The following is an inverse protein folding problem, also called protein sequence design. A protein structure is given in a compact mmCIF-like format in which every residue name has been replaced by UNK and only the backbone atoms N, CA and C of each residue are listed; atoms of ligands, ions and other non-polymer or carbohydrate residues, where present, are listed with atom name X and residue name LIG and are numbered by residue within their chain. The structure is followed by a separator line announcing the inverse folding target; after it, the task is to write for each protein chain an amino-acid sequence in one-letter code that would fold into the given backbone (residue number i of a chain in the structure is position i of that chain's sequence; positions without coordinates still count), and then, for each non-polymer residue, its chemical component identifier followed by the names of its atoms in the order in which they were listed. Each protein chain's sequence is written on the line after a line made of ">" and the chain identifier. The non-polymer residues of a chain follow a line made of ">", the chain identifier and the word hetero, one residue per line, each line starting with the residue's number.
data_IF_230527637929
#
_entry.id   IF_230527637929
#
_cell.length_a   1.000
_cell.length_b   1.000
_cell.length_c   1.000
_cell.angle_alpha   90.00
_cell.angle_beta   90.00
_cell.angle_gamma   90.00
#
_symmetry.space_group_name_H-M   'P 1'
#
loop_
_entity.id
_entity.type
_entity.pdbx_description
1 polymer ?
#
# COMPACT_ATOMS: atom_id res chain seq x y z
N UNK A 1 -25.22 -13.65 -12.60
CA UNK A 1 -23.75 -14.42 -11.90
C UNK A 1 -23.52 -13.31 -10.96
N UNK A 2 -23.22 -13.96 -9.60
CA UNK A 2 -23.68 -13.03 -8.59
C UNK A 2 -23.09 -12.08 -8.15
N UNK A 3 -22.80 -10.83 -7.90
CA UNK A 3 -22.21 -9.38 -7.80
C UNK A 3 -21.57 -9.93 -6.44
N UNK A 4 -22.00 -10.93 -5.67
CA UNK A 4 -22.00 -10.72 -4.18
C UNK A 4 -20.58 -10.95 -3.44
N UNK A 5 -19.64 -11.47 -4.48
CA UNK A 5 -18.39 -11.57 -4.10
C UNK A 5 -17.44 -10.60 -4.16
N UNK A 6 -17.75 -9.71 -5.24
CA UNK A 6 -17.08 -8.13 -5.35
C UNK A 6 -17.53 -7.63 -4.24
N UNK A 7 -18.61 -7.51 -3.44
CA UNK A 7 -19.27 -6.69 -2.14
C UNK A 7 -18.69 -7.39 -0.73
N UNK A 8 -18.48 -9.24 -1.12
CA UNK A 8 -18.27 -10.02 0.13
C UNK A 8 -16.47 -9.23 0.14
N UNK A 9 -15.77 -9.29 -0.67
CA UNK A 9 -14.28 -9.31 -0.35
C UNK A 9 -14.30 -7.36 -0.27
N UNK A 10 -15.10 -6.99 -0.52
CA UNK A 10 -14.99 -5.14 0.10
C UNK A 10 -15.05 -4.93 1.23
N UNK A 11 -16.32 -5.54 1.51
CA UNK A 11 -16.85 -5.82 3.57
C UNK A 11 -15.73 -6.07 3.66
N UNK A 12 -15.19 -7.24 3.82
CA UNK A 12 -13.90 -8.29 4.30
C UNK A 12 -12.76 -6.86 4.44
N UNK A 13 -12.29 -6.50 3.01
CA UNK A 13 -10.87 -5.66 3.47
C UNK A 13 -11.38 -4.84 4.12
N UNK A 14 -12.59 -3.88 3.82
CA UNK A 14 -13.01 -2.62 5.14
C UNK A 14 -12.50 -3.10 6.51
N UNK A 15 -13.51 -4.28 7.31
CA UNK A 15 -13.60 -4.81 8.25
C UNK A 15 -11.87 -4.91 9.04
N UNK A 16 -11.08 -5.76 7.91
CA UNK A 16 -9.42 -5.65 8.00
C UNK A 16 -9.09 -4.53 8.20
N UNK A 17 -8.90 -3.84 7.21
CA UNK A 17 -8.48 -2.13 7.69
C UNK A 17 -8.63 -1.43 8.78
N UNK A 18 -9.81 -1.83 9.07
CA UNK A 18 -10.34 -0.85 10.12
C UNK A 18 -10.05 -1.76 11.36
N UNK A 19 -9.14 -3.12 11.54
CA UNK A 19 -8.78 -3.81 12.75
C UNK A 19 -7.16 -3.63 12.86
N UNK A 20 -6.75 -3.23 12.16
CA UNK A 20 -4.89 -2.87 12.24
C UNK A 20 -5.26 -1.67 13.18
N UNK A 21 -4.01 -1.93 14.27
CA UNK A 21 -3.28 -1.22 14.87
C UNK A 21 -1.90 -0.92 14.65
N UNK A 22 -1.35 -1.21 13.75
CA UNK A 22 0.08 -0.51 13.06
C UNK A 22 -0.23 -0.54 11.63
N UNK A 23 1.18 0.28 11.61
CA UNK A 23 1.26 1.18 9.73
C UNK A 23 2.04 -0.34 9.50
N UNK A 24 2.53 -1.06 9.81
CA UNK A 24 3.22 -2.40 9.51
C UNK A 24 1.87 -3.23 8.66
N UNK A 25 1.22 -3.59 9.59
CA UNK A 25 0.18 -4.18 9.17
C UNK A 25 -0.44 -3.63 7.75
N UNK A 26 -0.86 -2.47 7.91
CA UNK A 26 -1.45 -1.96 6.50
C UNK A 26 -0.71 -2.46 5.21
N UNK A 27 1.14 -1.87 5.37
CA UNK A 27 2.02 -2.56 4.51
C UNK A 27 1.87 -3.77 3.94
N UNK A 28 1.94 -4.42 5.47
CA UNK A 28 1.99 -5.86 5.06
C UNK A 28 0.34 -6.67 3.67
N UNK A 29 -0.59 -5.91 4.43
CA UNK A 29 -1.82 -6.25 3.86
C UNK A 29 -2.11 -5.59 2.68
N UNK A 30 -0.92 -4.64 1.77
CA UNK A 30 -0.85 -4.42 0.64
C UNK A 30 -0.32 -4.99 -0.06
N UNK A 31 0.71 -5.12 0.65
CA UNK A 31 2.11 -6.62 0.13
C UNK A 31 1.02 -8.20 -0.36
N UNK A 32 0.33 -8.30 0.72
CA UNK A 32 -0.25 -9.07 0.21
C UNK A 32 -0.95 -9.13 -0.79
N UNK A 33 -2.41 -8.75 -0.46
CA UNK A 33 -3.09 -8.00 -1.41
C UNK A 33 -2.39 -8.03 -3.39
N UNK A 34 -1.13 -7.23 -3.24
CA UNK A 34 -1.07 -7.29 -4.58
C UNK A 34 -0.18 -8.68 -5.28
N UNK A 35 0.38 -9.76 -4.25
CA UNK A 35 0.45 -11.32 -4.90
C UNK A 35 -0.43 -11.67 -5.20
N UNK A 36 -1.65 -11.41 -4.23
CA UNK A 36 -3.11 -12.41 -4.80
C UNK A 36 -3.27 -12.17 -5.95
N UNK A 37 -3.23 -10.57 -6.75
CA UNK A 37 -3.02 -10.25 -7.73
C UNK A 37 -1.89 -10.32 -9.05
N UNK A 38 -1.18 -11.40 -8.56
CA UNK A 38 -0.28 -11.71 -9.22
C UNK A 38 0.85 -10.64 -9.47
N UNK A 39 1.11 -9.54 -8.62
CA UNK A 39 2.26 -8.64 -8.77
C UNK A 39 3.29 -8.74 -8.13
N UNK A 40 4.52 -8.65 -8.49
CA UNK A 40 5.78 -8.77 -7.37
C UNK A 40 6.00 -7.94 -6.82
N UNK A 41 5.95 -6.41 -7.02
CA UNK A 41 5.96 -5.29 -6.07
C UNK A 41 4.95 -4.38 -5.81
N UNK A 42 4.99 -4.30 -5.14
CA UNK A 42 4.60 -2.48 -4.41
C UNK A 42 4.65 -1.29 -4.15
N UNK A 43 4.32 -0.14 -4.52
CA UNK A 43 4.67 1.04 -3.92
C UNK A 43 3.61 2.12 -3.13
N UNK A 44 3.34 2.14 -1.84
CA UNK A 44 3.00 3.27 -1.30
C UNK A 44 3.77 4.98 -1.06
N UNK A 45 3.16 5.84 -1.78
CA UNK A 45 3.57 6.61 -1.45
C UNK A 45 2.54 8.28 -0.94
N UNK A 46 3.41 8.98 0.04
CA UNK A 46 2.26 9.81 0.68
C UNK A 46 2.26 11.18 0.55
N UNK A 47 2.27 12.36 -0.25
CA UNK A 47 2.58 13.11 -0.06
C UNK A 47 2.25 13.92 0.78
N UNK A 48 2.70 14.56 1.66
CA UNK A 48 2.41 15.34 3.13
C UNK A 48 2.21 17.23 1.92
N UNK A 49 1.09 17.83 2.25
CA UNK A 49 0.74 19.44 1.67
C UNK A 49 2.01 20.44 2.39
N UNK A 50 2.73 19.62 3.44
CA UNK A 50 3.46 20.30 3.61
C UNK A 50 4.99 19.64 4.17
N UNK A 51 6.49 20.18 4.09
CA UNK A 51 6.25 22.09 4.41
C UNK A 51 5.93 22.45 3.11
N UNK A 52 5.27 23.68 3.04
CA UNK A 52 5.26 24.25 1.70
C UNK A 52 6.02 24.51 0.44
N UNK A 53 7.26 24.79 0.76
CA UNK A 53 7.87 24.76 -0.62
C UNK A 53 9.04 23.82 -0.53
N UNK A 54 8.50 22.46 0.01
CA UNK A 54 9.41 21.20 -0.23
C UNK A 54 8.16 20.13 0.44
N UNK A 55 7.08 19.90 -0.41
CA UNK A 55 6.57 18.92 0.32
C UNK A 55 7.40 17.30 0.65
N UNK A 56 7.10 16.96 1.86
CA UNK A 56 7.69 15.92 2.45
C UNK A 56 6.78 14.94 1.57
N UNK A 57 7.36 14.06 0.85
CA UNK A 57 7.27 12.44 0.48
C UNK A 57 7.30 11.53 1.49
N UNK A 58 7.01 10.80 1.84
CA UNK A 58 7.37 9.78 2.62
C UNK A 58 6.88 8.45 1.40
N UNK A 59 7.58 7.30 1.81
CA UNK A 59 7.10 6.02 0.62
C UNK A 59 7.65 4.66 1.35
N UNK A 60 7.21 4.00 1.50
CA UNK A 60 7.01 2.16 1.82
C UNK A 60 6.91 1.44 0.61
N UNK A 61 7.60 0.40 0.50
CA UNK A 61 7.69 -0.49 -1.10
C UNK A 61 8.80 -1.66 -0.46
N UNK A 62 8.42 -2.55 -1.30
CA UNK A 62 9.10 -4.55 -1.77
C UNK A 62 10.00 -3.88 -2.49
N UNK A 63 10.12 -2.46 -3.29
CA UNK A 63 10.96 -2.74 -4.14
C UNK A 63 12.05 -3.02 -4.18
N UNK A 64 13.52 -3.67 -4.67
CA UNK A 64 14.61 -4.01 -4.24
C UNK A 64 15.36 -2.79 -3.86
N UNK A 65 16.21 -2.93 -2.92
CA UNK A 65 17.12 -1.64 -2.62
C UNK A 65 18.11 -0.88 -3.68
N UNK A 66 18.52 -1.56 -4.65
CA UNK A 66 19.36 -1.04 -5.24
C UNK A 66 18.59 0.35 -6.61
N UNK A 67 16.74 -0.30 -6.78
CA UNK A 67 16.05 0.44 -7.40
C UNK A 67 15.83 1.24 -6.55
N UNK A 68 15.64 1.78 -5.39
CA UNK A 68 15.03 2.39 -4.58
C UNK A 68 15.91 3.73 -4.58
N UNK A 69 17.75 3.17 -4.34
CA UNK A 69 18.82 3.96 -4.42
C UNK A 69 18.57 4.50 -5.61
N UNK A 70 18.70 4.03 -6.84
CA UNK A 70 18.48 4.64 -8.27
C UNK A 70 17.94 6.05 -8.22
N UNK A 71 16.18 5.61 -7.94
CA UNK A 71 15.28 6.27 -8.13
C UNK A 71 15.38 7.70 -6.77
N UNK A 72 16.11 8.09 -6.22
CA UNK A 72 16.25 8.70 -5.13
C UNK A 72 17.34 9.29 -5.14
N UNK A 73 18.71 9.07 -6.48
CA UNK A 73 19.33 9.92 -6.22
C UNK A 73 19.44 11.30 -7.25
#
# INVERSE_FOLDING_TARGET
>A
MQDKDFFSWRRTMLLRFQRMEAAEEVYHEIEFQAQQLEYDYYSLCVRHPVPFTRPKVAFYTNYPEAWVSYYQA
#
